data_IF_392415704315
#
_entry.id   IF_392415704315
#
_cell.length_a   1.000
_cell.length_b   1.000
_cell.length_c   1.000
_cell.angle_alpha   90.00
_cell.angle_beta   90.00
_cell.angle_gamma   90.00
#
_symmetry.space_group_name_H-M   'P 1'
#
loop_
_entity.id
_entity.type
_entity.pdbx_description
1 polymer ?
2 non-polymer ?
3 non-polymer ?
4 water ?
#
# COMPACT_ATOMS: atom_id res chain seq x y z
N UNK A 1 -10.88 1.79 -24.53
CA UNK A 1 -11.89 2.87 -24.29
C UNK A 1 -12.35 2.84 -22.83
N UNK A 2 -11.94 1.80 -22.11
CA UNK A 2 -12.31 1.64 -20.71
C UNK A 2 -12.08 2.94 -19.95
N UNK A 3 -13.14 3.47 -19.35
CA UNK A 3 -13.07 4.74 -18.62
C UNK A 3 -13.30 4.63 -17.11
N UNK A 4 -12.67 5.53 -16.32
CA UNK A 4 -12.81 5.53 -14.86
C UNK A 4 -14.23 5.93 -14.43
N UNK A 5 -14.69 5.38 -13.30
CA UNK A 5 -16.02 5.64 -12.75
C UNK A 5 -16.30 7.11 -12.39
N UNK A 6 -15.25 7.88 -12.17
CA UNK A 6 -15.43 9.28 -11.81
C UNK A 6 -15.46 10.18 -13.04
N UNK A 7 -15.38 9.59 -14.22
CA UNK A 7 -15.40 10.36 -15.45
C UNK A 7 -16.72 11.12 -15.55
N UNK A 8 -16.63 12.42 -15.81
CA UNK A 8 -17.80 13.27 -15.94
C UNK A 8 -18.19 13.33 -17.41
N UNK A 9 -19.45 13.68 -17.71
CA UNK A 9 -19.89 13.77 -19.10
C UNK A 9 -19.02 14.71 -19.93
N UNK A 10 -18.51 14.21 -21.06
CA UNK A 10 -17.68 15.03 -21.92
C UNK A 10 -16.19 14.90 -21.70
N UNK A 11 -15.79 14.08 -20.73
CA UNK A 11 -14.37 13.89 -20.44
C UNK A 11 -13.77 12.67 -21.12
N UNK A 12 -12.45 12.68 -21.25
CA UNK A 12 -11.73 11.57 -21.86
C UNK A 12 -10.50 11.23 -21.01
N UNK A 13 -10.39 9.97 -20.61
CA UNK A 13 -9.27 9.52 -19.80
C UNK A 13 -8.50 8.44 -20.55
N UNK A 14 -7.19 8.36 -20.32
CA UNK A 14 -6.37 7.36 -20.99
C UNK A 14 -5.75 6.38 -20.00
N UNK A 15 -6.01 5.09 -20.24
CA UNK A 15 -5.50 4.04 -19.38
C UNK A 15 -3.98 3.98 -19.49
N UNK A 16 -3.32 3.87 -18.35
CA UNK A 16 -1.87 3.78 -18.32
C UNK A 16 -1.53 2.30 -18.25
N UNK A 17 -1.23 1.72 -19.41
CA UNK A 17 -0.95 0.31 -19.53
C UNK A 17 0.06 -0.24 -18.53
N UNK A 18 1.14 0.51 -18.29
CA UNK A 18 2.19 0.07 -17.38
C UNK A 18 1.80 0.01 -15.91
N UNK A 19 0.66 0.58 -15.55
CA UNK A 19 0.21 0.54 -14.17
C UNK A 19 -1.22 0.01 -14.09
N UNK A 20 -1.56 -0.82 -15.07
CA UNK A 20 -2.88 -1.42 -15.15
C UNK A 20 -2.74 -2.89 -15.50
N UNK A 21 -3.56 -3.73 -14.87
CA UNK A 21 -3.49 -5.16 -15.14
C UNK A 21 -4.80 -5.81 -14.73
N UNK A 22 -5.33 -6.68 -15.59
CA UNK A 22 -6.59 -7.38 -15.29
C UNK A 22 -6.25 -8.73 -14.64
N UNK A 23 -4.95 -8.98 -14.52
CA UNK A 23 -4.42 -10.20 -13.90
C UNK A 23 -4.86 -11.54 -14.46
N UNK A 24 -4.68 -11.69 -15.77
CA UNK A 24 -4.99 -12.92 -16.45
C UNK A 24 -3.70 -13.74 -16.42
N UNK A 25 -2.58 -13.04 -16.32
CA UNK A 25 -1.27 -13.67 -16.25
C UNK A 25 -0.40 -12.91 -15.27
N UNK A 26 0.67 -13.56 -14.81
CA UNK A 26 1.61 -12.93 -13.89
C UNK A 26 2.67 -12.29 -14.77
N UNK A 27 2.61 -10.97 -14.87
CA UNK A 27 3.51 -10.19 -15.72
C UNK A 27 4.70 -9.58 -14.97
N UNK A 28 5.83 -10.28 -15.02
CA UNK A 28 7.05 -9.82 -14.34
C UNK A 28 7.76 -8.69 -15.09
N UNK A 29 7.30 -8.36 -16.29
CA UNK A 29 7.90 -7.26 -17.03
C UNK A 29 7.30 -5.98 -16.48
N UNK A 30 6.03 -6.05 -16.14
CA UNK A 30 5.28 -4.91 -15.64
C UNK A 30 5.42 -4.74 -14.12
N UNK A 31 5.40 -5.86 -13.42
CA UNK A 31 5.49 -5.83 -11.96
C UNK A 31 6.72 -6.48 -11.36
N UNK A 32 7.18 -5.91 -10.25
CA UNK A 32 8.30 -6.46 -9.50
C UNK A 32 7.59 -7.20 -8.38
N UNK A 33 7.66 -8.53 -8.40
CA UNK A 33 6.99 -9.36 -7.41
C UNK A 33 7.86 -9.74 -6.20
N UNK A 34 9.02 -9.10 -6.09
CA UNK A 34 9.91 -9.36 -4.96
C UNK A 34 10.78 -8.14 -4.79
N UNK A 35 10.20 -7.09 -4.22
CA UNK A 35 10.87 -5.82 -4.01
C UNK A 35 11.78 -5.82 -2.79
N UNK A 36 12.33 -4.64 -2.49
CA UNK A 36 13.20 -4.49 -1.33
C UNK A 36 12.37 -4.83 -0.10
N UNK A 37 13.02 -5.41 0.90
CA UNK A 37 12.32 -5.80 2.12
C UNK A 37 12.26 -4.71 3.18
N UNK A 38 11.23 -4.79 4.00
CA UNK A 38 11.02 -3.87 5.10
C UNK A 38 10.00 -4.50 6.04
N UNK A 39 9.65 -3.81 7.12
CA UNK A 39 8.71 -4.39 8.06
C UNK A 39 9.35 -5.60 8.72
N UNK A 40 8.53 -6.56 9.15
CA UNK A 40 9.07 -7.75 9.80
C UNK A 40 8.71 -9.03 9.06
N UNK A 41 8.76 -8.94 7.73
CA UNK A 41 8.49 -10.08 6.87
C UNK A 41 9.37 -9.87 5.66
N UNK A 42 9.38 -10.86 4.77
CA UNK A 42 10.17 -10.72 3.56
C UNK A 42 9.27 -11.06 2.39
N UNK A 43 9.48 -10.38 1.28
CA UNK A 43 8.69 -10.63 0.09
C UNK A 43 9.27 -11.84 -0.63
N UNK A 44 8.40 -12.66 -1.20
CA UNK A 44 8.83 -13.83 -1.95
C UNK A 44 8.00 -13.89 -3.22
N UNK A 45 8.69 -14.00 -4.35
CA UNK A 45 8.03 -14.07 -5.65
C UNK A 45 6.96 -15.17 -5.67
N UNK A 46 7.22 -16.28 -5.00
CA UNK A 46 6.26 -17.37 -5.00
C UNK A 46 4.99 -17.05 -4.22
N UNK A 47 5.00 -15.99 -3.43
CA UNK A 47 3.84 -15.60 -2.66
C UNK A 47 2.87 -14.77 -3.51
N UNK A 48 3.26 -14.50 -4.74
CA UNK A 48 2.43 -13.75 -5.66
C UNK A 48 2.04 -14.71 -6.77
N UNK A 49 0.75 -15.03 -6.85
CA UNK A 49 0.28 -15.95 -7.87
C UNK A 49 -0.90 -15.38 -8.62
N UNK A 50 -1.03 -15.76 -9.89
CA UNK A 50 -2.13 -15.30 -10.70
C UNK A 50 -2.87 -16.53 -11.19
N UNK A 51 -4.13 -16.62 -10.80
CA UNK A 51 -4.96 -17.75 -11.18
C UNK A 51 -6.41 -17.29 -11.37
N UNK A 52 -7.00 -17.79 -12.45
CA UNK A 52 -8.38 -17.47 -12.80
C UNK A 52 -8.77 -16.01 -12.69
N UNK A 53 -8.00 -15.16 -13.36
CA UNK A 53 -8.31 -13.75 -13.40
C UNK A 53 -7.99 -12.91 -12.19
N UNK A 54 -7.34 -13.48 -11.17
CA UNK A 54 -6.99 -12.69 -9.99
C UNK A 54 -5.58 -12.89 -9.52
N UNK A 55 -5.01 -11.80 -8.99
CA UNK A 55 -3.67 -11.83 -8.43
C UNK A 55 -3.90 -12.16 -6.96
N UNK A 56 -3.18 -13.14 -6.45
CA UNK A 56 -3.29 -13.52 -5.06
C UNK A 56 -1.96 -13.24 -4.38
N UNK A 57 -2.00 -12.44 -3.33
CA UNK A 57 -0.80 -12.10 -2.57
C UNK A 57 -0.98 -12.79 -1.24
N UNK A 58 -0.13 -13.77 -0.98
CA UNK A 58 -0.23 -14.59 0.21
C UNK A 58 0.80 -14.34 1.31
N UNK A 59 0.32 -14.34 2.55
CA UNK A 59 1.20 -14.21 3.71
C UNK A 59 1.26 -15.61 4.29
N UNK A 60 2.47 -16.12 4.48
CA UNK A 60 2.64 -17.46 5.01
C UNK A 60 3.46 -17.44 6.28
N UNK A 61 3.22 -18.41 7.15
CA UNK A 61 4.03 -18.53 8.34
C UNK A 61 5.27 -19.20 7.74
N UNK A 62 6.39 -18.51 7.75
CA UNK A 62 7.61 -19.05 7.19
C UNK A 62 8.83 -18.46 7.86
N UNK A 63 9.46 -19.26 8.73
CA UNK A 63 10.65 -18.81 9.43
C UNK A 63 11.80 -18.63 8.47
N UNK A 64 12.56 -17.58 8.69
CA UNK A 64 13.72 -17.28 7.86
C UNK A 64 14.50 -16.17 8.53
N UNK A 65 15.60 -15.79 7.93
CA UNK A 65 16.41 -14.71 8.47
C UNK A 65 16.85 -13.81 7.36
N UNK A 66 17.16 -12.57 7.71
CA UNK A 66 17.66 -11.59 6.76
C UNK A 66 18.21 -10.43 7.55
N UNK A 67 19.01 -9.58 6.90
CA UNK A 67 19.53 -8.43 7.60
C UNK A 67 18.31 -7.58 7.94
N UNK A 68 18.29 -7.07 9.16
CA UNK A 68 17.15 -6.29 9.64
C UNK A 68 17.62 -4.97 10.23
N UNK A 69 16.93 -3.89 9.86
CA UNK A 69 17.29 -2.58 10.39
C UNK A 69 16.57 -2.39 11.71
N UNK A 70 17.34 -2.28 12.78
CA UNK A 70 16.84 -2.07 14.13
C UNK A 70 16.93 -0.57 14.38
N UNK A 71 15.92 0.15 13.90
CA UNK A 71 15.86 1.59 14.04
C UNK A 71 16.00 2.12 15.45
N UNK A 72 15.37 1.44 16.40
CA UNK A 72 15.43 1.88 17.79
C UNK A 72 16.89 1.99 18.25
N UNK A 73 17.72 1.05 17.81
CA UNK A 73 19.13 1.07 18.18
C UNK A 73 20.03 1.59 17.08
N UNK A 74 19.42 2.09 16.00
CA UNK A 74 20.18 2.63 14.87
C UNK A 74 21.27 1.67 14.44
N UNK A 75 20.90 0.42 14.20
CA UNK A 75 21.86 -0.60 13.80
C UNK A 75 21.25 -1.65 12.90
N UNK A 76 22.07 -2.15 11.97
CA UNK A 76 21.64 -3.21 11.09
C UNK A 76 21.97 -4.49 11.85
N UNK A 77 21.05 -5.45 11.85
CA UNK A 77 21.30 -6.70 12.55
C UNK A 77 21.33 -7.86 11.54
N UNK A 78 22.44 -8.59 11.52
CA UNK A 78 22.59 -9.71 10.62
C UNK A 78 21.84 -10.94 11.10
N UNK A 79 21.44 -11.79 10.15
CA UNK A 79 20.73 -13.03 10.46
C UNK A 79 19.59 -12.82 11.46
N UNK A 80 18.80 -11.79 11.24
CA UNK A 80 17.69 -11.48 12.13
C UNK A 80 16.53 -12.42 11.82
N UNK A 81 16.07 -13.19 12.82
CA UNK A 81 14.96 -14.12 12.61
C UNK A 81 13.59 -13.46 12.42
N UNK A 82 12.92 -13.84 11.35
CA UNK A 82 11.58 -13.35 11.06
C UNK A 82 10.70 -14.58 10.91
N UNK A 83 9.39 -14.40 10.97
CA UNK A 83 8.49 -15.55 10.96
C UNK A 83 7.45 -15.65 9.86
N UNK A 84 7.33 -14.61 9.05
CA UNK A 84 6.35 -14.62 7.97
C UNK A 84 6.91 -14.04 6.68
N UNK A 85 6.42 -14.55 5.55
CA UNK A 85 6.82 -14.03 4.25
C UNK A 85 5.50 -13.59 3.62
N UNK A 86 5.57 -12.67 2.66
CA UNK A 86 4.32 -12.22 2.05
C UNK A 86 4.50 -11.91 0.58
N UNK A 87 3.43 -11.41 -0.03
CA UNK A 87 3.44 -11.10 -1.44
C UNK A 87 3.28 -9.64 -1.78
N UNK A 88 3.89 -9.24 -2.89
CA UNK A 88 3.85 -7.86 -3.35
C UNK A 88 3.92 -7.81 -4.87
N UNK A 89 3.31 -6.76 -5.43
CA UNK A 89 3.34 -6.50 -6.86
C UNK A 89 3.57 -4.99 -6.93
N UNK A 90 4.77 -4.58 -7.31
CA UNK A 90 5.13 -3.17 -7.38
C UNK A 90 5.40 -2.82 -8.84
N UNK A 91 4.68 -1.83 -9.37
CA UNK A 91 4.88 -1.45 -10.76
C UNK A 91 6.26 -0.89 -10.97
N UNK A 92 6.88 -1.27 -12.08
CA UNK A 92 8.22 -0.77 -12.38
C UNK A 92 8.07 0.69 -12.83
N UNK A 93 6.96 0.99 -13.49
CA UNK A 93 6.69 2.34 -13.96
C UNK A 93 6.23 3.20 -12.78
N UNK A 94 6.44 4.51 -12.90
CA UNK A 94 6.05 5.44 -11.85
C UNK A 94 5.14 6.52 -12.39
N UNK A 95 4.51 7.25 -11.48
CA UNK A 95 3.63 8.34 -11.86
C UNK A 95 3.11 9.03 -10.63
N UNK A 96 2.20 9.98 -10.83
CA UNK A 96 1.61 10.69 -9.70
C UNK A 96 0.13 11.00 -9.93
N UNK A 97 -0.16 11.99 -10.77
CA UNK A 97 -1.55 12.36 -11.02
C UNK A 97 -2.30 11.34 -11.86
N UNK A 98 -3.58 11.17 -11.53
CA UNK A 98 -4.40 10.23 -12.26
C UNK A 98 -5.40 9.55 -11.34
N UNK A 99 -6.27 8.75 -11.93
CA UNK A 99 -7.25 8.02 -11.13
C UNK A 99 -6.78 6.57 -11.07
N UNK A 100 -6.75 6.03 -9.85
CA UNK A 100 -6.31 4.65 -9.63
C UNK A 100 -7.42 3.85 -8.99
N UNK A 101 -7.54 2.59 -9.39
CA UNK A 101 -8.57 1.74 -8.83
C UNK A 101 -8.17 0.28 -8.85
N UNK A 102 -8.48 -0.42 -7.76
CA UNK A 102 -8.19 -1.84 -7.66
C UNK A 102 -9.42 -2.51 -7.07
N UNK A 103 -9.76 -3.67 -7.60
CA UNK A 103 -10.90 -4.46 -7.12
C UNK A 103 -10.26 -5.50 -6.24
N UNK A 104 -10.44 -5.36 -4.94
CA UNK A 104 -9.80 -6.23 -3.96
C UNK A 104 -10.71 -6.96 -2.98
N UNK A 105 -10.28 -8.15 -2.60
CA UNK A 105 -10.98 -8.96 -1.61
C UNK A 105 -9.92 -9.15 -0.53
N UNK A 106 -10.26 -8.80 0.70
CA UNK A 106 -9.31 -8.92 1.79
C UNK A 106 -9.03 -10.36 2.21
N UNK A 107 -7.99 -10.54 3.00
CA UNK A 107 -7.63 -11.87 3.50
C UNK A 107 -8.66 -12.27 4.55
N UNK A 108 -8.97 -13.56 4.64
CA UNK A 108 -9.97 -14.02 5.60
C UNK A 108 -9.55 -13.87 7.05
N UNK A 109 -8.26 -14.04 7.31
CA UNK A 109 -7.75 -13.94 8.67
C UNK A 109 -7.71 -12.51 9.21
N UNK A 110 -8.17 -12.34 10.44
CA UNK A 110 -8.16 -11.04 11.10
C UNK A 110 -8.31 -11.25 12.60
N UNK A 111 -7.44 -10.60 13.40
CA UNK A 111 -6.36 -9.70 12.96
C UNK A 111 -5.09 -10.44 12.62
N UNK A 112 -4.17 -9.73 11.97
CA UNK A 112 -2.89 -10.34 11.61
C UNK A 112 -2.27 -9.85 10.33
N UNK A 113 -3.09 -9.47 9.35
CA UNK A 113 -2.56 -8.99 8.07
C UNK A 113 -3.33 -7.79 7.54
N UNK A 114 -2.67 -7.03 6.69
CA UNK A 114 -3.27 -5.84 6.09
C UNK A 114 -3.08 -5.73 4.59
N UNK A 115 -4.13 -6.04 3.82
CA UNK A 115 -4.07 -5.94 2.36
C UNK A 115 -3.90 -4.45 2.09
N UNK A 116 -3.06 -4.11 1.13
CA UNK A 116 -2.83 -2.71 0.83
C UNK A 116 -2.69 -2.43 -0.66
N UNK A 117 -3.23 -1.28 -1.05
CA UNK A 117 -3.15 -0.78 -2.42
C UNK A 117 -2.61 0.61 -2.17
N UNK A 118 -1.41 0.87 -2.66
CA UNK A 118 -0.77 2.14 -2.40
C UNK A 118 0.30 2.43 -3.44
N UNK A 119 0.98 3.56 -3.26
CA UNK A 119 2.06 3.93 -4.16
C UNK A 119 3.07 4.73 -3.36
N UNK A 120 4.34 4.55 -3.68
CA UNK A 120 5.37 5.26 -2.94
C UNK A 120 6.56 5.54 -3.82
N UNK A 121 7.29 6.58 -3.45
CA UNK A 121 8.47 7.00 -4.18
C UNK A 121 9.72 6.49 -3.48
N UNK A 122 10.85 6.74 -4.11
CA UNK A 122 12.13 6.39 -3.52
C UNK A 122 12.35 7.54 -2.55
N UNK A 123 13.29 7.39 -1.64
CA UNK A 123 13.58 8.45 -0.69
C UNK A 123 14.83 9.16 -1.19
N UNK A 124 14.71 10.45 -1.46
CA UNK A 124 15.83 11.25 -1.95
C UNK A 124 16.30 12.21 -0.87
N UNK A 125 17.35 11.80 -0.16
CA UNK A 125 17.88 12.61 0.92
C UNK A 125 18.74 13.78 0.46
N UNK A 126 18.88 13.95 -0.85
CA UNK A 126 19.66 15.07 -1.39
C UNK A 126 18.82 16.32 -1.44
N UNK A 127 17.50 16.17 -1.28
CA UNK A 127 16.58 17.30 -1.29
C UNK A 127 16.51 17.84 0.14
N UNK A 128 17.32 18.86 0.42
CA UNK A 128 17.41 19.42 1.76
C UNK A 128 16.88 20.84 1.95
N UNK A 129 16.38 21.45 0.89
CA UNK A 129 15.85 22.81 1.00
C UNK A 129 14.55 22.83 1.80
N UNK A 130 14.27 23.97 2.44
CA UNK A 130 13.07 24.12 3.23
C UNK A 130 11.85 23.79 2.36
N UNK A 131 10.98 22.92 2.86
CA UNK A 131 9.80 22.55 2.10
C UNK A 131 10.01 21.42 1.12
N UNK A 132 11.25 21.01 0.93
CA UNK A 132 11.54 19.91 0.01
C UNK A 132 10.89 18.62 0.51
N UNK A 133 10.33 17.86 -0.42
CA UNK A 133 9.71 16.58 -0.10
C UNK A 133 10.65 15.48 -0.57
N UNK A 134 11.15 14.69 0.37
CA UNK A 134 12.08 13.62 0.05
C UNK A 134 11.39 12.30 -0.22
N UNK A 135 10.14 12.17 0.23
CA UNK A 135 9.40 10.93 0.06
C UNK A 135 7.89 11.20 0.02
N UNK A 136 7.22 10.54 -0.92
CA UNK A 136 5.77 10.67 -1.07
C UNK A 136 5.14 9.29 -1.11
N UNK A 137 4.08 9.10 -0.35
CA UNK A 137 3.36 7.83 -0.31
C UNK A 137 1.87 8.07 -0.21
N UNK A 138 1.12 7.51 -1.14
CA UNK A 138 -0.33 7.64 -1.12
C UNK A 138 -0.89 6.24 -0.92
N UNK A 139 -1.63 6.05 0.16
CA UNK A 139 -2.21 4.74 0.44
C UNK A 139 -3.68 4.77 0.02
N UNK A 140 -3.98 4.11 -1.09
CA UNK A 140 -5.36 4.09 -1.59
C UNK A 140 -6.23 3.45 -0.53
N UNK A 141 -5.75 2.34 0.02
CA UNK A 141 -6.46 1.67 1.10
C UNK A 141 -5.54 0.70 1.81
N UNK A 142 -5.74 0.61 3.12
CA UNK A 142 -5.02 -0.33 3.96
C UNK A 142 -6.16 -0.95 4.74
N UNK A 143 -6.40 -2.22 4.47
CA UNK A 143 -7.49 -2.95 5.12
C UNK A 143 -7.08 -3.69 6.37
N UNK A 144 -8.07 -3.96 7.19
CA UNK A 144 -7.93 -4.74 8.40
C UNK A 144 -6.65 -4.56 9.24
N UNK A 145 -6.31 -3.31 9.55
CA UNK A 145 -5.13 -3.08 10.38
C UNK A 145 -5.50 -2.32 11.65
N UNK A 146 -6.81 -2.17 11.89
CA UNK A 146 -7.29 -1.50 13.09
C UNK A 146 -8.01 -2.51 13.99
N UNK A 147 -8.60 -2.03 15.08
CA UNK A 147 -9.27 -2.93 16.03
C UNK A 147 -10.47 -3.69 15.46
N UNK A 148 -11.27 -3.02 14.64
CA UNK A 148 -12.46 -3.63 14.06
C UNK A 148 -12.21 -3.92 12.58
N UNK A 149 -12.66 -5.09 12.13
CA UNK A 149 -12.45 -5.51 10.75
C UNK A 149 -13.00 -4.56 9.69
N UNK A 150 -14.06 -3.83 10.00
CA UNK A 150 -14.64 -2.92 9.01
C UNK A 150 -14.02 -1.53 8.97
N UNK A 151 -13.01 -1.29 9.80
CA UNK A 151 -12.35 0.01 9.80
C UNK A 151 -11.23 -0.02 8.75
N UNK A 152 -11.32 0.86 7.78
CA UNK A 152 -10.31 0.93 6.73
C UNK A 152 -9.55 2.25 6.80
N UNK A 153 -8.31 2.25 6.33
CA UNK A 153 -7.50 3.45 6.32
C UNK A 153 -7.16 3.87 4.88
N UNK A 154 -7.19 5.17 4.64
CA UNK A 154 -6.91 5.74 3.32
C UNK A 154 -6.01 6.89 3.70
N UNK A 155 -4.74 6.55 3.94
CA UNK A 155 -3.75 7.51 4.41
C UNK A 155 -2.67 8.03 3.46
N UNK A 156 -1.81 8.87 4.03
CA UNK A 156 -0.69 9.49 3.34
C UNK A 156 0.53 9.48 4.27
N UNK A 157 1.71 9.28 3.67
CA UNK A 157 2.97 9.29 4.42
C UNK A 157 3.92 10.14 3.59
N UNK A 158 4.84 10.83 4.27
CA UNK A 158 5.79 11.66 3.55
C UNK A 158 6.91 12.15 4.45
N UNK A 159 7.96 12.64 3.81
CA UNK A 159 9.10 13.23 4.50
C UNK A 159 9.24 14.60 3.86
N UNK A 160 9.14 15.65 4.68
CA UNK A 160 9.27 17.01 4.18
C UNK A 160 10.22 17.78 5.08
N UNK A 161 11.01 18.67 4.49
CA UNK A 161 11.95 19.47 5.24
C UNK A 161 11.25 20.59 6.00
N UNK A 162 11.35 20.54 7.33
CA UNK A 162 10.76 21.54 8.21
C UNK A 162 11.86 22.12 9.08
N UNK A 163 12.02 23.44 9.03
CA UNK A 163 13.07 24.10 9.81
C UNK A 163 14.42 23.46 9.49
N UNK A 164 14.63 23.19 8.21
CA UNK A 164 15.89 22.60 7.77
C UNK A 164 16.09 21.14 8.14
N UNK A 165 15.05 20.51 8.68
CA UNK A 165 15.15 19.11 9.07
C UNK A 165 14.16 18.19 8.35
N UNK A 166 14.65 17.10 7.73
CA UNK A 166 13.75 16.19 7.03
C UNK A 166 12.80 15.64 8.10
N UNK A 167 11.50 15.85 7.91
CA UNK A 167 10.53 15.42 8.90
C UNK A 167 9.52 14.41 8.39
N UNK A 168 9.33 13.35 9.15
CA UNK A 168 8.38 12.31 8.79
C UNK A 168 6.98 12.73 9.21
N UNK A 169 6.02 12.49 8.32
CA UNK A 169 4.63 12.81 8.62
C UNK A 169 3.84 11.54 8.31
N UNK A 170 3.15 11.05 9.33
CA UNK A 170 2.36 9.84 9.20
C UNK A 170 0.93 10.13 9.62
N UNK A 171 -0.01 9.26 9.24
CA UNK A 171 -1.41 9.48 9.62
C UNK A 171 -1.65 9.61 11.11
N UNK A 172 -0.93 8.85 11.92
CA UNK A 172 -1.12 8.92 13.35
C UNK A 172 -0.61 10.18 14.01
N UNK A 173 0.47 10.73 13.48
CA UNK A 173 1.07 11.95 14.02
C UNK A 173 0.49 13.23 13.44
N UNK A 174 0.03 13.17 12.19
CA UNK A 174 -0.54 14.32 11.51
C UNK A 174 -1.83 13.90 10.81
N UNK A 175 -2.84 13.48 11.59
CA UNK A 175 -4.12 13.03 11.06
C UNK A 175 -4.88 13.99 10.15
N UNK A 176 -4.84 15.29 10.46
CA UNK A 176 -5.57 16.25 9.66
C UNK A 176 -5.11 16.30 8.21
N UNK A 177 -3.80 16.13 7.99
CA UNK A 177 -3.27 16.17 6.63
C UNK A 177 -2.99 14.79 6.06
N UNK A 178 -2.78 13.81 6.93
CA UNK A 178 -2.41 12.46 6.47
C UNK A 178 -3.34 11.28 6.75
N UNK A 179 -4.44 11.50 7.46
CA UNK A 179 -5.32 10.37 7.76
C UNK A 179 -6.78 10.50 7.37
N UNK A 180 -7.31 9.42 6.80
CA UNK A 180 -8.71 9.33 6.43
C UNK A 180 -9.15 7.97 6.95
N UNK A 181 -9.88 7.96 8.06
CA UNK A 181 -10.35 6.70 8.61
C UNK A 181 -11.76 6.50 8.12
N UNK A 182 -12.15 5.26 7.86
CA UNK A 182 -13.49 4.98 7.35
C UNK A 182 -14.07 3.69 7.90
N UNK A 183 -15.36 3.72 8.19
CA UNK A 183 -16.04 2.54 8.67
C UNK A 183 -16.76 1.97 7.45
N UNK A 184 -16.24 0.86 6.95
CA UNK A 184 -16.82 0.22 5.77
C UNK A 184 -18.24 -0.28 6.01
N UNK A 185 -19.11 -0.15 5.01
CA UNK A 185 -20.50 -0.62 5.16
C UNK A 185 -20.61 -2.09 4.80
N UNK A 186 -19.47 -2.79 4.85
CA UNK A 186 -19.41 -4.20 4.53
C UNK A 186 -18.13 -4.80 5.09
N UNK A 187 -18.05 -6.13 5.10
CA UNK A 187 -16.86 -6.81 5.59
C UNK A 187 -15.96 -6.88 4.34
N UNK A 188 -14.78 -6.23 4.39
CA UNK A 188 -13.90 -6.26 3.22
C UNK A 188 -13.35 -7.63 2.84
N UNK A 189 -13.60 -8.63 3.68
CA UNK A 189 -13.12 -9.98 3.41
C UNK A 189 -14.17 -10.75 2.61
N UNK A 190 -15.33 -10.15 2.43
CA UNK A 190 -16.41 -10.79 1.69
C UNK A 190 -16.56 -10.22 0.28
N UNK A 191 -16.23 -11.04 -0.71
CA UNK A 191 -16.33 -10.63 -2.11
C UNK A 191 -15.36 -9.49 -2.40
N UNK A 192 -15.39 -9.02 -3.64
CA UNK A 192 -14.52 -7.95 -4.07
C UNK A 192 -15.18 -6.59 -3.96
N UNK A 193 -14.36 -5.58 -3.68
CA UNK A 193 -14.83 -4.21 -3.57
C UNK A 193 -13.82 -3.33 -4.28
N UNK A 194 -14.26 -2.16 -4.70
CA UNK A 194 -13.36 -1.26 -5.43
C UNK A 194 -12.81 -0.16 -4.54
N UNK A 195 -11.50 0.01 -4.60
CA UNK A 195 -10.80 1.00 -3.82
C UNK A 195 -10.07 1.90 -4.81
N UNK A 196 -10.38 3.19 -4.77
CA UNK A 196 -9.73 4.08 -5.70
C UNK A 196 -9.30 5.40 -5.12
N UNK A 197 -8.50 6.12 -5.88
CA UNK A 197 -8.05 7.43 -5.46
C UNK A 197 -7.80 8.28 -6.69
N UNK A 198 -8.21 9.54 -6.61
CA UNK A 198 -7.98 10.45 -7.71
C UNK A 198 -6.92 11.41 -7.20
N UNK A 199 -5.81 11.46 -7.91
CA UNK A 199 -4.70 12.32 -7.52
C UNK A 199 -4.49 13.44 -8.54
N UNK A 200 -4.52 14.69 -8.06
CA UNK A 200 -4.27 15.85 -8.92
C UNK A 200 -3.19 16.63 -8.20
N UNK A 201 -2.66 17.67 -8.83
CA UNK A 201 -1.61 18.43 -8.17
C UNK A 201 -2.15 19.17 -6.95
N UNK A 202 -3.48 19.34 -6.89
CA UNK A 202 -4.08 20.07 -5.78
C UNK A 202 -4.86 19.24 -4.76
N UNK A 203 -5.44 18.13 -5.18
CA UNK A 203 -6.24 17.31 -4.28
C UNK A 203 -6.05 15.81 -4.43
N UNK A 204 -6.38 15.08 -3.37
CA UNK A 204 -6.32 13.63 -3.35
C UNK A 204 -7.68 13.22 -2.79
N UNK A 205 -8.42 12.43 -3.57
CA UNK A 205 -9.75 11.99 -3.17
C UNK A 205 -9.83 10.47 -3.21
N UNK A 206 -10.24 9.88 -2.10
CA UNK A 206 -10.34 8.43 -1.99
C UNK A 206 -11.77 7.92 -2.15
N UNK A 207 -11.90 6.75 -2.75
CA UNK A 207 -13.20 6.13 -3.00
C UNK A 207 -13.25 4.67 -2.59
N UNK A 208 -14.43 4.25 -2.15
CA UNK A 208 -14.67 2.85 -1.79
C UNK A 208 -16.05 2.53 -2.36
N UNK A 209 -16.09 1.61 -3.32
CA UNK A 209 -17.34 1.24 -3.98
C UNK A 209 -18.10 2.47 -4.47
N UNK A 210 -17.35 3.42 -5.03
CA UNK A 210 -17.95 4.62 -5.59
C UNK A 210 -18.17 5.80 -4.65
N UNK A 211 -18.14 5.54 -3.34
CA UNK A 211 -18.34 6.59 -2.35
C UNK A 211 -17.04 7.28 -1.97
N UNK A 212 -17.09 8.60 -1.79
CA UNK A 212 -15.90 9.33 -1.39
C UNK A 212 -15.70 9.12 0.11
N UNK A 213 -14.55 8.57 0.49
CA UNK A 213 -14.26 8.30 1.88
C UNK A 213 -13.11 9.11 2.42
N UNK A 214 -12.51 9.92 1.56
CA UNK A 214 -11.40 10.74 2.01
C UNK A 214 -11.02 11.81 1.01
N UNK A 215 -10.49 12.90 1.52
CA UNK A 215 -10.02 14.00 0.67
C UNK A 215 -9.02 14.81 1.47
N UNK A 216 -7.91 15.14 0.83
CA UNK A 216 -6.85 15.92 1.45
C UNK A 216 -6.27 16.81 0.37
N UNK A 217 -5.57 17.87 0.79
CA UNK A 217 -4.93 18.73 -0.18
C UNK A 217 -3.62 18.04 -0.51
N UNK A 218 -3.23 18.09 -1.77
CA UNK A 218 -1.98 17.44 -2.16
C UNK A 218 -0.82 18.37 -1.87
N UNK A 219 -0.35 18.33 -0.63
CA UNK A 219 0.74 19.18 -0.19
C UNK A 219 2.11 18.59 -0.47
N UNK A 220 2.23 17.28 -0.22
CA UNK A 220 3.52 16.61 -0.37
C UNK A 220 3.51 15.32 -1.18
N UNK A 221 2.60 15.21 -2.13
CA UNK A 221 2.52 13.99 -2.93
C UNK A 221 2.58 14.25 -4.43
N UNK A 222 3.68 14.86 -4.87
CA UNK A 222 3.87 15.16 -6.28
C UNK A 222 5.05 14.39 -6.86
N UNK A 223 5.71 13.60 -6.03
CA UNK A 223 6.84 12.80 -6.48
C UNK A 223 6.37 11.61 -7.31
N UNK A 224 7.31 11.01 -8.04
CA UNK A 224 7.03 9.84 -8.86
C UNK A 224 6.89 8.65 -7.93
N UNK A 225 5.76 7.96 -8.01
CA UNK A 225 5.50 6.83 -7.14
C UNK A 225 5.16 5.55 -7.89
N UNK A 226 5.65 4.42 -7.35
CA UNK A 226 5.39 3.11 -7.93
C UNK A 226 4.10 2.57 -7.36
N UNK A 227 3.18 2.15 -8.23
CA UNK A 227 1.90 1.61 -7.80
C UNK A 227 2.12 0.22 -7.23
N UNK A 228 1.61 0.01 -6.02
CA UNK A 228 1.84 -1.26 -5.34
C UNK A 228 0.63 -1.93 -4.69
N UNK A 229 0.63 -3.26 -4.77
CA UNK A 229 -0.39 -4.10 -4.17
C UNK A 229 0.44 -5.02 -3.28
N UNK A 230 0.13 -5.07 -1.99
CA UNK A 230 0.91 -5.91 -1.10
C UNK A 230 0.14 -6.22 0.17
N UNK A 231 0.57 -7.24 0.89
CA UNK A 231 -0.07 -7.59 2.13
C UNK A 231 0.97 -7.59 3.24
N UNK A 232 0.76 -6.74 4.24
CA UNK A 232 1.70 -6.66 5.33
C UNK A 232 1.23 -7.38 6.58
N UNK A 233 2.16 -7.55 7.51
CA UNK A 233 1.88 -8.22 8.78
C UNK A 233 1.46 -7.17 9.81
N UNK A 234 0.60 -7.56 10.75
CA UNK A 234 0.11 -6.65 11.78
C UNK A 234 -0.08 -7.39 13.09
N UNK A 235 -0.50 -6.64 14.12
CA UNK A 235 -0.78 -7.23 15.42
C UNK A 235 -1.78 -8.35 15.16
N UNK A 236 -1.71 -9.45 15.93
CA UNK A 236 -0.80 -9.77 17.04
C UNK A 236 0.60 -10.27 16.71
N UNK A 237 1.04 -10.09 15.48
CA UNK A 237 2.36 -10.59 15.09
C UNK A 237 3.43 -9.52 14.98
N UNK A 238 3.07 -8.30 15.40
CA UNK A 238 4.00 -7.19 15.32
C UNK A 238 3.89 -6.23 16.49
N UNK A 239 4.91 -5.39 16.61
CA UNK A 239 4.97 -4.33 17.60
C UNK A 239 5.40 -3.15 16.74
N UNK A 240 5.08 -1.94 17.17
CA UNK A 240 5.45 -0.76 16.41
C UNK A 240 6.15 0.24 17.32
N UNK A 241 7.38 0.57 16.96
CA UNK A 241 8.17 1.51 17.74
C UNK A 241 9.29 2.07 16.87
N UNK A 242 9.75 3.27 17.21
CA UNK A 242 10.82 3.93 16.46
C UNK A 242 10.52 3.95 14.96
N UNK A 243 9.26 4.24 14.66
CA UNK A 243 8.76 4.35 13.28
C UNK A 243 8.92 3.12 12.40
N UNK A 244 8.81 1.94 12.99
CA UNK A 244 8.93 0.70 12.23
C UNK A 244 8.34 -0.47 12.98
N UNK A 245 8.13 -1.57 12.28
CA UNK A 245 7.59 -2.78 12.89
C UNK A 245 8.72 -3.64 13.44
N UNK A 246 8.37 -4.42 14.46
CA UNK A 246 9.26 -5.37 15.08
C UNK A 246 8.38 -6.60 15.27
N UNK A 247 8.98 -7.79 15.28
CA UNK A 247 8.14 -8.98 15.46
C UNK A 247 7.68 -9.10 16.91
N UNK A 248 6.51 -9.71 17.11
CA UNK A 248 5.99 -9.90 18.46
C UNK A 248 6.33 -11.35 18.81
N UNK A 249 5.86 -11.81 19.96
CA UNK A 249 6.13 -13.18 20.39
C UNK A 249 5.09 -14.13 19.81
N UNK A 250 4.08 -13.59 19.16
CA UNK A 250 3.05 -14.42 18.56
C UNK A 250 3.43 -14.76 17.14
N UNK A 251 3.87 -15.99 16.92
CA UNK A 251 4.24 -16.47 15.60
C UNK A 251 3.41 -17.70 15.27
N UNK A 252 2.14 -17.61 15.57
CA UNK A 252 1.21 -18.70 15.33
C UNK A 252 1.03 -18.97 13.85
N UNK A 253 0.84 -20.25 13.51
CA UNK A 253 0.64 -20.67 12.13
C UNK A 253 -0.87 -20.70 11.86
N UNK A 254 -1.68 -20.63 12.91
CA UNK A 254 -3.12 -20.67 12.76
C UNK A 254 -3.57 -19.42 11.99
N UNK A 255 -4.42 -19.63 10.99
CA UNK A 255 -4.90 -18.51 10.20
C UNK A 255 -4.02 -18.25 8.99
N UNK A 256 -2.97 -19.05 8.85
CA UNK A 256 -2.06 -18.91 7.72
C UNK A 256 -1.95 -20.24 6.99
N UNK A 257 -1.74 -20.20 5.67
CA UNK A 257 -1.61 -18.98 4.86
C UNK A 257 -2.93 -18.25 4.68
N UNK A 258 -2.85 -16.96 4.41
CA UNK A 258 -4.03 -16.14 4.19
C UNK A 258 -3.65 -15.22 3.03
N UNK A 259 -4.59 -14.93 2.15
CA UNK A 259 -4.29 -14.11 1.00
C UNK A 259 -5.36 -13.11 0.60
N UNK A 260 -4.90 -12.01 0.01
CA UNK A 260 -5.78 -10.97 -0.47
C UNK A 260 -5.80 -11.28 -1.95
N UNK A 261 -6.89 -10.93 -2.62
CA UNK A 261 -6.99 -11.16 -4.05
C UNK A 261 -7.32 -9.87 -4.78
N UNK A 262 -6.69 -9.66 -5.93
CA UNK A 262 -6.92 -8.47 -6.71
C UNK A 262 -7.42 -8.89 -8.08
N UNK A 263 -8.66 -8.53 -8.38
CA UNK A 263 -9.28 -8.88 -9.65
C UNK A 263 -8.62 -8.05 -10.75
N UNK A 264 -8.32 -6.79 -10.45
CA UNK A 264 -7.70 -5.91 -11.42
C UNK A 264 -7.23 -4.62 -10.77
N UNK A 265 -6.35 -3.93 -11.47
CA UNK A 265 -5.86 -2.62 -11.04
C UNK A 265 -5.88 -1.81 -12.33
N UNK A 266 -6.47 -0.62 -12.26
CA UNK A 266 -6.57 0.25 -13.42
C UNK A 266 -6.12 1.65 -13.07
N UNK A 267 -5.28 2.22 -13.93
CA UNK A 267 -4.78 3.58 -13.73
C UNK A 267 -5.04 4.39 -14.97
N UNK A 268 -5.59 5.59 -14.78
CA UNK A 268 -5.93 6.49 -15.88
C UNK A 268 -5.37 7.90 -15.62
N UNK A 269 -5.13 8.61 -16.71
CA UNK A 269 -4.66 10.00 -16.63
C UNK A 269 -5.64 10.78 -17.50
N UNK A 270 -6.23 11.83 -16.92
CA UNK A 270 -7.22 12.64 -17.63
C UNK A 270 -6.65 13.50 -18.74
N UNK A 271 -7.38 13.58 -19.84
CA UNK A 271 -6.98 14.41 -20.98
C UNK A 271 -7.51 15.81 -20.76
X LIG B 1 -12.87 19.44 -1.56
X LIG C 1 -9.24 -10.06 -13.41
X LIG D 1 2.28 3.59 8.18
X LIG E 1 -10.58 -16.30 -5.31
X LIG F 1 -7.67 -15.27 0.34
X LIG G 1 -13.99 -9.22 -12.50
X LIG H 1 8.09 -22.55 -1.90
X LIG I 1 -14.36 20.60 0.12
X LIG J 1 -12.28 21.09 -3.28
X LIG K 1 0.22 3.76 8.90
X LIG L 1 2.83 4.93 10.06
X LIG M 1 -12.85 -15.50 -5.72
X LIG N 1 -10.08 -17.77 -7.46
X LIG O 1 -7.64 -15.72 2.79
#
# INVERSE_FOLDING_TARGET
SMQPPIAKPGETWILQAKRSDEFNVKDATKWNFQTENYGVWSWKNENATVSKGKLKLTTKRESHQRTFWDGCNQQQVANYPLYYTSGVAKSRATGNYGYYEARIKGASTFPGVSPAFWMYSTIDRSLTKEGDVQYSEIDVVELTQKSAVRESDHDLHNIVVKNGKPTWMRPGSFPQTNHNGYHLPFDPRNDFHTYGVNVTKDKITWYVDGEIVGEKDNLYWHRQMNLTLSQGLRAPHTQWKCNQFYPSANKSAEGFPTSMEVDYVRTWVKV
CD CD
CD CD
CD CD
CD CD
CD CD
CD CD
CD CD
CL CL
CL CL
CL CL
CL CL
CL CL
CL CL
CL CL
#
